data_IF_254195766825
#
_entry.id   IF_254195766825
#
_cell.length_a   1.000
_cell.length_b   1.000
_cell.length_c   1.000
_cell.angle_alpha   90.00
_cell.angle_beta   90.00
_cell.angle_gamma   90.00
#
_symmetry.space_group_name_H-M   'P 1'
#
loop_
_entity.id
_entity.type
_entity.pdbx_description
1 polymer ?
2 water ?
#
# COMPACT_ATOMS: atom_id res chain seq x y z
N UNK A 1 6.80 -18.63 16.75
CA UNK A 1 6.50 -17.52 17.63
C UNK A 1 7.20 -17.67 18.99
N UNK A 2 7.54 -16.55 19.60
CA UNK A 2 8.21 -16.56 20.89
C UNK A 2 7.21 -16.39 22.04
N UNK A 3 6.30 -17.36 22.14
CA UNK A 3 5.25 -17.40 23.17
C UNK A 3 4.85 -16.09 23.87
N UNK A 4 5.25 -15.92 25.13
CA UNK A 4 4.92 -14.72 25.88
C UNK A 4 6.01 -14.22 26.85
N UNK A 5 7.29 -14.20 26.43
CA UNK A 5 8.23 -13.70 27.42
C UNK A 5 8.74 -12.29 27.07
N UNK A 6 9.93 -12.22 26.47
CA UNK A 6 10.53 -10.95 26.09
C UNK A 6 10.03 -10.49 24.73
N UNK A 7 9.02 -9.63 24.73
CA UNK A 7 8.44 -9.11 23.49
C UNK A 7 9.15 -7.87 22.93
N UNK A 8 8.59 -7.34 21.84
CA UNK A 8 9.10 -6.16 21.13
C UNK A 8 10.29 -6.49 20.24
N UNK A 9 10.27 -6.05 18.97
CA UNK A 9 11.37 -6.32 18.05
C UNK A 9 12.59 -5.40 18.16
N UNK A 10 12.54 -4.25 17.52
CA UNK A 10 13.67 -3.33 17.54
C UNK A 10 14.02 -2.74 18.92
N UNK A 11 15.32 -2.72 19.20
CA UNK A 11 15.84 -2.21 20.45
C UNK A 11 15.63 -0.71 20.57
N UNK A 12 15.56 -0.24 21.81
CA UNK A 12 15.42 1.18 22.08
C UNK A 12 16.71 1.82 21.53
N UNK A 13 17.74 0.98 21.41
CA UNK A 13 19.04 1.38 20.90
C UNK A 13 18.94 1.86 19.44
N UNK A 14 18.14 1.17 18.63
CA UNK A 14 17.97 1.58 17.25
C UNK A 14 17.14 2.87 17.25
N UNK A 15 16.07 2.90 18.06
CA UNK A 15 15.21 4.08 18.17
C UNK A 15 16.02 5.29 18.62
N UNK A 16 16.94 5.06 19.55
CA UNK A 16 17.75 6.13 20.09
C UNK A 16 18.85 6.54 19.14
N UNK A 17 19.43 5.59 18.42
CA UNK A 17 20.49 5.95 17.48
C UNK A 17 19.94 6.85 16.35
N UNK A 18 18.77 6.51 15.82
CA UNK A 18 18.13 7.27 14.76
C UNK A 18 17.79 8.65 15.31
N UNK A 19 17.29 8.71 16.55
CA UNK A 19 16.95 10.00 17.13
C UNK A 19 18.18 10.84 17.45
N UNK A 20 19.26 10.19 17.84
CA UNK A 20 20.52 10.89 18.13
C UNK A 20 21.09 11.38 16.82
N UNK A 21 20.76 10.68 15.73
CA UNK A 21 21.22 11.03 14.40
C UNK A 21 20.76 12.42 13.96
N UNK A 22 19.63 12.86 14.52
CA UNK A 22 19.06 14.15 14.19
C UNK A 22 18.84 14.32 12.68
N UNK A 23 17.97 13.48 12.12
CA UNK A 23 17.64 13.52 10.71
C UNK A 23 16.25 14.13 10.54
N UNK A 24 15.65 13.94 9.37
CA UNK A 24 14.35 14.51 9.06
C UNK A 24 13.12 13.79 9.56
N UNK A 25 13.32 12.82 10.44
CA UNK A 25 12.20 12.06 11.03
C UNK A 25 12.59 11.59 12.40
N UNK A 26 11.59 11.27 13.20
CA UNK A 26 11.81 10.81 14.55
C UNK A 26 11.36 9.36 14.70
N UNK A 27 12.15 8.60 15.46
CA UNK A 27 11.89 7.19 15.68
C UNK A 27 11.08 6.91 16.95
N UNK A 28 10.29 5.85 16.87
CA UNK A 28 9.46 5.42 17.97
C UNK A 28 9.15 3.95 17.78
N UNK A 29 8.69 3.28 18.84
CA UNK A 29 8.38 1.87 18.74
C UNK A 29 6.97 1.66 18.18
N UNK A 30 6.89 1.17 16.93
CA UNK A 30 5.58 0.90 16.33
C UNK A 30 5.08 -0.50 16.72
N UNK A 31 6.04 -1.40 16.89
CA UNK A 31 5.78 -2.81 17.20
C UNK A 31 6.29 -3.34 18.51
N UNK A 32 5.37 -4.02 19.19
CA UNK A 32 5.58 -4.65 20.49
C UNK A 32 4.89 -5.97 20.23
N UNK A 33 5.26 -6.96 21.01
CA UNK A 33 4.76 -8.34 20.92
C UNK A 33 5.21 -9.07 19.68
N UNK A 34 4.75 -8.57 18.52
CA UNK A 34 5.07 -9.15 17.24
C UNK A 34 6.37 -9.97 17.19
N UNK A 35 6.31 -11.12 16.53
CA UNK A 35 7.46 -12.01 16.32
C UNK A 35 8.21 -11.43 15.08
N UNK A 36 9.51 -11.65 15.01
CA UNK A 36 10.33 -11.18 13.91
C UNK A 36 9.78 -11.75 12.59
N UNK A 37 9.10 -12.90 12.67
CA UNK A 37 8.49 -13.56 11.52
C UNK A 37 7.46 -12.67 10.86
N UNK A 38 6.56 -12.17 11.71
CA UNK A 38 5.50 -11.31 11.30
C UNK A 38 6.05 -10.06 10.60
N UNK A 39 7.14 -9.51 11.13
CA UNK A 39 7.73 -8.31 10.58
C UNK A 39 8.26 -8.51 9.17
N UNK A 40 8.62 -9.74 8.80
CA UNK A 40 9.10 -10.00 7.45
C UNK A 40 7.94 -10.33 6.52
N UNK A 41 6.91 -10.97 7.07
CA UNK A 41 5.72 -11.31 6.28
C UNK A 41 5.02 -9.99 5.89
N UNK A 42 5.38 -8.89 6.56
CA UNK A 42 4.82 -7.55 6.27
C UNK A 42 5.33 -6.95 4.94
N UNK A 43 6.58 -7.25 4.57
CA UNK A 43 7.19 -6.77 3.35
C UNK A 43 6.96 -7.83 2.28
N UNK A 44 5.76 -7.83 1.73
CA UNK A 44 5.39 -8.81 0.75
C UNK A 44 5.37 -8.41 -0.72
N UNK A 45 6.36 -7.66 -1.16
CA UNK A 45 6.46 -7.27 -2.55
C UNK A 45 7.83 -7.59 -3.09
N UNK A 46 7.90 -8.24 -4.25
CA UNK A 46 9.17 -8.63 -4.84
C UNK A 46 9.56 -7.53 -5.81
N UNK A 47 10.67 -6.89 -5.53
CA UNK A 47 11.10 -5.82 -6.42
C UNK A 47 11.75 -6.45 -7.63
N UNK A 48 11.82 -5.70 -8.73
CA UNK A 48 12.43 -6.21 -9.94
C UNK A 48 11.67 -7.35 -10.54
N UNK A 49 10.35 -7.37 -10.36
CA UNK A 49 9.55 -8.40 -10.95
C UNK A 49 9.17 -8.05 -12.39
N UNK A 50 8.03 -8.55 -12.90
CA UNK A 50 7.63 -8.21 -14.26
C UNK A 50 7.18 -6.76 -14.33
N UNK A 51 7.45 -6.09 -15.43
CA UNK A 51 7.05 -4.68 -15.60
C UNK A 51 5.86 -4.65 -16.55
N UNK A 52 5.04 -3.55 -16.49
CA UNK A 52 3.90 -3.53 -17.42
C UNK A 52 4.47 -3.18 -18.80
N UNK A 53 3.84 -3.63 -19.93
CA UNK A 53 4.27 -3.40 -21.33
C UNK A 53 4.61 -1.98 -21.65
N UNK A 54 3.73 -1.08 -21.27
CA UNK A 54 3.93 0.34 -21.54
C UNK A 54 4.66 1.09 -20.43
N UNK A 55 4.86 2.38 -20.68
CA UNK A 55 5.58 3.29 -19.82
C UNK A 55 5.20 4.71 -20.29
N UNK A 56 4.46 5.44 -19.47
CA UNK A 56 4.04 6.78 -19.84
C UNK A 56 5.04 7.85 -19.41
N UNK A 57 4.94 9.01 -20.05
CA UNK A 57 5.80 10.15 -19.73
C UNK A 57 5.02 11.42 -20.07
N UNK A 58 5.57 12.55 -19.66
CA UNK A 58 4.94 13.85 -19.93
C UNK A 58 5.99 14.77 -20.54
N UNK A 59 5.72 15.34 -21.71
CA UNK A 59 6.71 16.21 -22.34
C UNK A 59 6.25 17.64 -22.57
N UNK A 60 5.57 18.18 -21.57
CA UNK A 60 5.06 19.55 -21.62
C UNK A 60 5.41 20.18 -20.27
N UNK A 61 5.84 21.44 -20.29
CA UNK A 61 6.20 22.14 -19.06
C UNK A 61 4.94 22.39 -18.24
N UNK A 62 4.47 21.33 -17.57
CA UNK A 62 3.28 21.41 -16.76
C UNK A 62 3.66 22.22 -15.54
N UNK A 63 2.70 22.98 -15.02
CA UNK A 63 2.96 23.79 -13.83
C UNK A 63 2.29 23.11 -12.64
N UNK A 64 3.07 22.28 -11.95
CA UNK A 64 2.64 21.51 -10.81
C UNK A 64 2.88 22.24 -9.48
N UNK A 65 1.95 22.09 -8.50
CA UNK A 65 2.06 22.72 -7.19
C UNK A 65 3.33 22.31 -6.46
N UNK A 66 3.74 23.14 -5.51
CA UNK A 66 4.91 22.89 -4.68
C UNK A 66 4.61 21.69 -3.79
N UNK A 67 3.35 21.57 -3.37
CA UNK A 67 2.90 20.45 -2.55
C UNK A 67 1.53 20.06 -3.11
N UNK A 68 1.07 18.86 -2.80
CA UNK A 68 -0.22 18.40 -3.31
C UNK A 68 -0.68 17.22 -2.48
N UNK A 69 -1.99 17.09 -2.37
CA UNK A 69 -2.60 16.04 -1.57
C UNK A 69 -3.92 15.58 -2.20
N UNK A 70 -3.91 14.41 -2.84
CA UNK A 70 -5.12 13.90 -3.50
C UNK A 70 -6.38 13.92 -2.62
N UNK A 71 -6.21 13.87 -1.30
CA UNK A 71 -7.35 13.91 -0.37
C UNK A 71 -8.06 15.26 -0.45
N UNK A 72 -7.28 16.32 -0.63
CA UNK A 72 -7.80 17.69 -0.71
C UNK A 72 -8.40 17.94 -2.07
N UNK A 73 -7.63 17.60 -3.09
CA UNK A 73 -7.99 17.74 -4.49
C UNK A 73 -9.30 16.99 -4.80
N UNK A 74 -9.44 15.80 -4.25
CA UNK A 74 -10.65 15.01 -4.48
C UNK A 74 -11.35 14.71 -3.17
N UNK A 75 -11.97 15.74 -2.55
CA UNK A 75 -12.68 15.55 -1.28
C UNK A 75 -13.87 14.60 -1.36
N UNK A 76 -14.42 14.46 -2.57
CA UNK A 76 -15.58 13.60 -2.80
C UNK A 76 -15.29 12.11 -2.94
N UNK A 77 -14.02 11.72 -2.84
CA UNK A 77 -13.62 10.32 -2.96
C UNK A 77 -13.19 9.74 -1.60
N UNK A 78 -14.15 9.26 -0.81
CA UNK A 78 -13.83 8.71 0.52
C UNK A 78 -12.66 7.71 0.63
N UNK A 79 -12.48 6.84 -0.35
CA UNK A 79 -11.39 5.85 -0.26
C UNK A 79 -9.97 6.45 -0.22
N UNK A 80 -9.77 7.63 -0.82
CA UNK A 80 -8.44 8.26 -0.81
C UNK A 80 -7.87 8.51 0.60
N UNK A 81 -8.74 8.65 1.59
CA UNK A 81 -8.35 8.91 2.99
C UNK A 81 -8.11 7.64 3.79
N UNK A 82 -8.86 6.61 3.43
CA UNK A 82 -8.81 5.29 4.06
C UNK A 82 -7.43 4.68 4.11
N UNK A 83 -7.19 3.97 5.20
CA UNK A 83 -5.95 3.25 5.45
C UNK A 83 -6.47 1.84 5.73
N UNK A 84 -5.87 0.85 5.09
CA UNK A 84 -6.27 -0.53 5.25
C UNK A 84 -5.22 -1.29 6.03
N UNK A 85 -5.53 -2.53 6.40
CA UNK A 85 -4.62 -3.39 7.14
C UNK A 85 -4.49 -4.77 6.45
N UNK A 86 -3.25 -5.21 6.23
CA UNK A 86 -2.99 -6.49 5.55
C UNK A 86 -2.96 -7.69 6.47
N UNK A 87 -3.03 -7.47 7.78
CA UNK A 87 -3.02 -8.58 8.72
C UNK A 87 -1.68 -9.28 8.66
N UNK A 88 -1.59 -10.48 9.19
CA UNK A 88 -0.34 -11.20 9.13
C UNK A 88 -0.26 -11.87 7.78
N UNK A 89 -0.13 -11.08 6.74
CA UNK A 89 -0.09 -11.61 5.40
C UNK A 89 0.63 -10.61 4.50
N UNK A 90 1.55 -11.09 3.66
CA UNK A 90 2.30 -10.22 2.75
C UNK A 90 1.52 -9.97 1.49
N UNK A 91 0.39 -9.28 1.62
CA UNK A 91 -0.48 -8.98 0.50
C UNK A 91 -0.42 -7.51 0.11
N UNK A 92 0.66 -6.82 0.51
CA UNK A 92 0.82 -5.41 0.20
C UNK A 92 0.84 -5.12 -1.33
N UNK A 93 1.41 -6.05 -2.11
CA UNK A 93 1.44 -5.92 -3.57
C UNK A 93 0.01 -5.77 -4.06
N UNK A 94 -0.92 -6.41 -3.35
CA UNK A 94 -2.34 -6.36 -3.70
C UNK A 94 -3.01 -5.14 -3.10
N UNK A 95 -2.63 -4.75 -1.88
CA UNK A 95 -3.21 -3.58 -1.25
C UNK A 95 -2.93 -2.27 -1.96
N UNK A 96 -1.67 -2.03 -2.31
CA UNK A 96 -1.32 -0.81 -3.03
C UNK A 96 -2.12 -0.68 -4.31
N UNK A 97 -2.38 -1.83 -4.96
CA UNK A 97 -3.14 -1.85 -6.20
C UNK A 97 -4.64 -1.58 -6.02
N UNK A 98 -5.33 -2.35 -5.18
CA UNK A 98 -6.78 -2.14 -4.97
C UNK A 98 -7.09 -0.76 -4.39
N UNK A 99 -6.20 -0.24 -3.55
CA UNK A 99 -6.37 1.08 -2.97
C UNK A 99 -6.34 2.15 -4.06
N UNK A 100 -5.27 2.17 -4.85
CA UNK A 100 -5.10 3.13 -5.95
C UNK A 100 -6.23 3.00 -6.97
N UNK A 101 -6.71 1.77 -7.13
CA UNK A 101 -7.79 1.44 -8.06
C UNK A 101 -9.12 1.99 -7.54
N UNK A 102 -9.37 1.85 -6.24
CA UNK A 102 -10.58 2.37 -5.63
C UNK A 102 -10.60 3.88 -5.87
N UNK A 103 -9.48 4.53 -5.60
CA UNK A 103 -9.38 5.97 -5.79
C UNK A 103 -9.66 6.36 -7.22
N UNK A 104 -9.02 5.66 -8.16
CA UNK A 104 -9.17 5.98 -9.57
C UNK A 104 -10.55 5.76 -10.13
N UNK A 105 -11.27 4.78 -9.60
CA UNK A 105 -12.60 4.56 -10.09
C UNK A 105 -13.39 5.83 -9.83
N UNK A 106 -13.39 6.26 -8.57
CA UNK A 106 -14.11 7.47 -8.17
C UNK A 106 -13.64 8.71 -8.94
N UNK A 107 -12.34 8.82 -9.15
CA UNK A 107 -11.80 9.98 -9.85
C UNK A 107 -12.16 10.01 -11.32
N UNK A 108 -11.89 8.91 -12.01
CA UNK A 108 -12.15 8.84 -13.44
C UNK A 108 -13.61 8.73 -13.88
N UNK A 109 -14.48 8.33 -12.97
CA UNK A 109 -15.91 8.31 -13.27
C UNK A 109 -16.38 9.56 -12.50
N UNK A 110 -15.43 10.45 -12.24
CA UNK A 110 -15.60 11.69 -11.50
C UNK A 110 -16.85 11.87 -10.67
N UNK A 111 -16.77 11.32 -9.47
CA UNK A 111 -17.82 11.39 -8.46
C UNK A 111 -18.98 10.38 -8.35
N UNK A 112 -19.61 9.96 -9.44
CA UNK A 112 -20.77 9.07 -9.28
C UNK A 112 -20.58 7.65 -8.73
N UNK A 113 -19.38 7.11 -8.87
CA UNK A 113 -19.14 5.78 -8.32
C UNK A 113 -17.95 5.78 -7.39
N UNK A 114 -18.18 5.29 -6.18
CA UNK A 114 -17.16 5.19 -5.16
C UNK A 114 -17.32 3.82 -4.48
N UNK A 115 -16.36 2.93 -4.76
CA UNK A 115 -16.36 1.59 -4.21
C UNK A 115 -15.02 1.18 -3.65
N UNK A 116 -15.03 0.24 -2.71
CA UNK A 116 -13.82 -0.27 -2.09
C UNK A 116 -13.54 -1.58 -2.79
N UNK A 117 -12.49 -1.60 -3.60
CA UNK A 117 -12.15 -2.81 -4.32
C UNK A 117 -11.54 -3.85 -3.41
N UNK A 118 -11.94 -5.09 -3.64
CA UNK A 118 -11.49 -6.21 -2.85
C UNK A 118 -10.04 -6.62 -3.01
N UNK A 119 -9.27 -6.43 -1.95
CA UNK A 119 -7.87 -6.85 -1.95
C UNK A 119 -7.91 -8.36 -1.85
N UNK A 120 -9.01 -8.84 -1.28
CA UNK A 120 -9.28 -10.25 -1.06
C UNK A 120 -9.39 -10.98 -2.39
N UNK A 121 -10.22 -10.42 -3.27
CA UNK A 121 -10.44 -11.01 -4.58
C UNK A 121 -9.11 -11.20 -5.25
N UNK A 122 -8.28 -10.16 -5.22
CA UNK A 122 -6.96 -10.17 -5.87
C UNK A 122 -6.03 -11.17 -5.20
N UNK A 123 -5.85 -11.04 -3.90
CA UNK A 123 -4.98 -11.91 -3.13
C UNK A 123 -5.25 -13.38 -3.38
N UNK A 124 -6.52 -13.70 -3.65
CA UNK A 124 -6.92 -15.06 -3.83
C UNK A 124 -7.21 -15.58 -5.23
N UNK A 125 -7.59 -14.73 -6.17
CA UNK A 125 -7.92 -15.23 -7.50
C UNK A 125 -6.93 -15.01 -8.63
N UNK A 126 -5.92 -14.15 -8.43
CA UNK A 126 -4.94 -13.95 -9.50
C UNK A 126 -4.17 -15.26 -9.69
N UNK A 127 -3.60 -15.80 -8.61
CA UNK A 127 -2.87 -17.04 -8.71
C UNK A 127 -1.36 -16.90 -8.82
N UNK A 128 -0.72 -17.96 -9.34
CA UNK A 128 0.73 -18.00 -9.54
C UNK A 128 1.23 -16.86 -10.41
N UNK A 129 0.29 -16.26 -11.14
CA UNK A 129 0.58 -15.15 -12.02
C UNK A 129 1.10 -13.97 -11.19
N UNK A 130 0.49 -13.77 -10.02
CA UNK A 130 0.86 -12.68 -9.14
C UNK A 130 1.95 -12.99 -8.12
N UNK A 131 2.30 -14.27 -8.01
CA UNK A 131 3.32 -14.66 -7.05
C UNK A 131 2.81 -15.76 -6.12
N UNK A 132 3.10 -15.63 -4.83
CA UNK A 132 2.68 -16.63 -3.87
C UNK A 132 1.80 -16.16 -2.69
N UNK A 133 0.69 -15.49 -3.03
CA UNK A 133 -0.27 -15.02 -2.04
C UNK A 133 0.28 -14.26 -0.84
N UNK A 134 -0.03 -14.77 0.36
CA UNK A 134 0.42 -14.16 1.61
C UNK A 134 1.92 -14.21 1.81
N UNK A 135 2.64 -14.91 0.93
CA UNK A 135 4.09 -14.99 1.03
C UNK A 135 4.79 -14.03 0.07
N UNK A 136 4.02 -13.20 -0.63
CA UNK A 136 4.63 -12.25 -1.55
C UNK A 136 4.08 -12.27 -2.98
N UNK A 137 4.21 -11.14 -3.68
CA UNK A 137 3.71 -11.05 -5.04
C UNK A 137 4.29 -9.90 -5.82
N UNK A 138 3.77 -9.70 -7.04
CA UNK A 138 4.24 -8.64 -7.96
C UNK A 138 3.10 -7.70 -8.37
N UNK A 139 3.25 -6.41 -8.07
CA UNK A 139 2.31 -5.31 -8.36
C UNK A 139 1.82 -5.25 -9.80
N UNK A 140 2.77 -5.37 -10.73
CA UNK A 140 2.49 -5.34 -12.17
C UNK A 140 1.40 -6.32 -12.59
N UNK A 141 1.47 -7.54 -12.04
CA UNK A 141 0.52 -8.61 -12.33
C UNK A 141 -0.84 -8.41 -11.67
N UNK A 142 -0.85 -7.65 -10.58
CA UNK A 142 -2.10 -7.34 -9.87
C UNK A 142 -2.94 -6.43 -10.79
N UNK A 143 -2.32 -5.41 -11.35
CA UNK A 143 -3.01 -4.51 -12.28
C UNK A 143 -3.49 -5.30 -13.50
N UNK A 144 -2.63 -6.22 -13.92
CA UNK A 144 -2.86 -7.14 -15.03
C UNK A 144 -4.18 -7.88 -14.89
N UNK A 145 -4.33 -8.49 -13.72
CA UNK A 145 -5.53 -9.24 -13.40
C UNK A 145 -6.75 -8.33 -13.45
N UNK A 146 -6.53 -7.04 -13.16
CA UNK A 146 -7.58 -6.02 -13.16
C UNK A 146 -8.06 -5.76 -14.58
N UNK A 147 -7.11 -5.76 -15.50
CA UNK A 147 -7.40 -5.53 -16.90
C UNK A 147 -8.14 -6.74 -17.50
N UNK A 148 -7.67 -7.93 -17.15
CA UNK A 148 -8.23 -9.19 -17.68
C UNK A 148 -9.50 -9.70 -17.03
N UNK A 149 -9.44 -10.03 -15.74
CA UNK A 149 -10.61 -10.53 -15.03
C UNK A 149 -11.30 -9.51 -14.15
N UNK A 150 -10.66 -8.36 -13.92
CA UNK A 150 -11.26 -7.33 -13.08
C UNK A 150 -11.38 -7.75 -11.62
N UNK A 151 -11.86 -6.84 -10.77
CA UNK A 151 -12.02 -7.09 -9.32
C UNK A 151 -13.40 -6.70 -8.79
N UNK A 152 -13.88 -7.41 -7.79
CA UNK A 152 -15.17 -7.09 -7.18
C UNK A 152 -14.96 -6.20 -5.96
N UNK A 153 -16.06 -5.70 -5.42
CA UNK A 153 -16.00 -4.83 -4.24
C UNK A 153 -15.64 -5.65 -3.01
N UNK A 154 -15.21 -4.99 -1.95
CA UNK A 154 -14.85 -5.70 -0.74
C UNK A 154 -14.11 -4.77 0.20
N UNK A 155 -14.73 -4.47 1.34
CA UNK A 155 -14.15 -3.56 2.31
C UNK A 155 -13.20 -4.15 3.33
N UNK A 156 -13.17 -3.52 4.50
CA UNK A 156 -12.32 -3.96 5.60
C UNK A 156 -12.83 -5.25 6.28
N UNK A 157 -11.99 -5.80 7.16
CA UNK A 157 -12.32 -7.02 7.89
C UNK A 157 -13.58 -6.82 8.76
N UNK A 158 -14.56 -7.68 8.59
CA UNK A 158 -15.81 -7.63 9.36
C UNK A 158 -16.59 -6.32 9.24
N UNK A 159 -16.48 -5.70 8.08
CA UNK A 159 -17.17 -4.45 7.79
C UNK A 159 -18.52 -4.67 7.12
N UNK A 160 -18.73 -5.86 6.55
CA UNK A 160 -19.98 -6.18 5.85
C UNK A 160 -20.12 -5.28 4.63
N UNK A 161 -18.99 -4.84 4.12
CA UNK A 161 -19.00 -3.96 2.97
C UNK A 161 -18.45 -4.69 1.74
N UNK A 162 -19.22 -4.66 0.67
CA UNK A 162 -18.78 -5.27 -0.57
C UNK A 162 -19.11 -6.73 -0.79
N UNK A 163 -18.56 -7.27 -1.89
CA UNK A 163 -18.75 -8.66 -2.28
C UNK A 163 -17.86 -9.58 -1.46
N UNK A 164 -16.57 -9.24 -1.34
CA UNK A 164 -15.63 -10.05 -0.57
C UNK A 164 -14.76 -9.16 0.30
N UNK A 165 -15.22 -8.87 1.53
CA UNK A 165 -14.33 -8.02 2.33
C UNK A 165 -13.20 -8.91 2.82
N UNK A 166 -12.09 -8.31 3.23
CA UNK A 166 -10.93 -9.06 3.67
C UNK A 166 -11.28 -10.04 4.78
N UNK A 167 -10.70 -11.22 4.74
CA UNK A 167 -10.98 -12.22 5.77
C UNK A 167 -9.81 -12.39 6.75
N UNK A 168 -8.78 -11.55 6.61
CA UNK A 168 -7.64 -11.63 7.52
C UNK A 168 -7.71 -10.51 8.58
N UNK A 169 -8.03 -10.89 9.84
CA UNK A 169 -8.15 -9.94 10.96
C UNK A 169 -7.00 -8.97 11.15
N UNK A 170 -7.32 -7.73 11.57
CA UNK A 170 -6.29 -6.73 11.80
C UNK A 170 -5.44 -7.14 12.98
N UNK A 171 -4.15 -6.94 12.83
CA UNK A 171 -3.19 -7.24 13.87
C UNK A 171 -2.56 -5.87 14.00
N UNK A 172 -3.34 -4.88 14.41
CA UNK A 172 -2.81 -3.54 14.54
C UNK A 172 -1.88 -3.56 15.75
N UNK A 173 -0.74 -4.22 15.56
CA UNK A 173 0.25 -4.36 16.61
C UNK A 173 -0.35 -5.25 17.70
N UNK A 174 -0.31 -4.84 18.97
CA UNK A 174 -0.88 -5.70 20.03
C UNK A 174 -0.78 -5.10 21.43
N UNK A 175 0.31 -5.42 22.14
CA UNK A 175 0.51 -4.95 23.52
C UNK A 175 -0.74 -5.06 24.38
N UNK A 176 -1.53 -3.98 24.38
CA UNK A 176 -2.76 -3.80 25.14
C UNK A 176 -3.39 -5.03 25.82
N UNK A 177 -4.36 -5.66 25.18
CA UNK A 177 -5.02 -6.81 25.79
C UNK A 177 -5.02 -8.12 25.02
N UNK A 178 -3.84 -8.63 24.73
CA UNK A 178 -3.69 -9.90 24.02
C UNK A 178 -4.56 -10.12 22.77
N UNK A 179 -4.78 -9.05 22.02
CA UNK A 179 -5.58 -9.09 20.77
C UNK A 179 -4.94 -10.10 19.81
N UNK A 180 -5.57 -10.42 18.64
CA UNK A 180 -4.91 -11.41 17.77
C UNK A 180 -3.43 -11.14 17.73
N UNK A 181 -2.63 -12.05 18.30
CA UNK A 181 -1.19 -11.82 18.28
C UNK A 181 -0.61 -11.74 16.84
N UNK A 182 0.33 -10.84 16.59
CA UNK A 182 0.91 -10.77 15.25
C UNK A 182 1.85 -11.94 15.05
N UNK A 183 1.44 -12.79 14.12
CA UNK A 183 2.20 -13.98 13.82
C UNK A 183 2.58 -14.05 12.33
N UNK A 184 3.53 -14.90 11.99
CA UNK A 184 3.95 -15.06 10.61
C UNK A 184 3.25 -16.27 9.99
N UNK A 185 2.52 -17.04 10.82
CA UNK A 185 1.80 -18.23 10.38
C UNK A 185 0.45 -17.80 9.81
N UNK A 186 0.28 -17.95 8.50
CA UNK A 186 -0.96 -17.53 7.86
C UNK A 186 -1.03 -17.89 6.38
N UNK A 187 -1.92 -18.81 6.07
CA UNK A 187 -2.13 -19.29 4.71
C UNK A 187 -2.90 -18.29 3.86
N UNK A 188 -2.95 -18.55 2.57
CA UNK A 188 -3.68 -17.69 1.65
C UNK A 188 -5.06 -18.35 1.45
N UNK A 189 -6.14 -17.62 1.78
CA UNK A 189 -7.48 -18.19 1.61
C UNK A 189 -7.75 -18.45 0.12
N UNK A 190 -8.68 -19.36 -0.16
CA UNK A 190 -9.03 -19.77 -1.52
C UNK A 190 -9.81 -18.78 -2.35
N UNK A 191 -9.71 -18.93 -3.67
CA UNK A 191 -10.42 -18.09 -4.63
C UNK A 191 -11.87 -18.51 -4.65
N UNK A 192 -12.69 -17.79 -3.91
CA UNK A 192 -14.12 -18.09 -3.86
C UNK A 192 -14.86 -17.06 -4.67
N UNK A 193 -15.44 -17.51 -5.77
CA UNK A 193 -16.18 -16.62 -6.67
C UNK A 193 -17.64 -16.39 -6.26
N UNK A 194 -17.89 -16.23 -4.97
CA UNK A 194 -19.24 -16.00 -4.46
C UNK A 194 -19.22 -14.80 -3.49
N UNK A 195 -20.15 -13.88 -3.69
CA UNK A 195 -20.24 -12.72 -2.81
C UNK A 195 -20.73 -13.13 -1.44
N UNK A 196 -20.39 -12.35 -0.43
CA UNK A 196 -20.82 -12.63 0.93
C UNK A 196 -22.35 -12.54 0.95
N UNK A 197 -23.02 -13.48 1.64
CA UNK A 197 -24.49 -13.51 1.74
C UNK A 197 -25.07 -12.15 2.10
N UNK A 198 -26.22 -11.84 1.51
CA UNK A 198 -26.85 -10.58 1.76
C UNK A 198 -26.18 -9.47 0.98
N UNK A 199 -25.90 -9.76 -0.27
CA UNK A 199 -25.27 -8.79 -1.11
C UNK A 199 -25.55 -9.12 -2.56
N UNK A 200 -26.14 -8.15 -3.24
CA UNK A 200 -26.43 -8.22 -4.66
C UNK A 200 -25.53 -7.12 -5.22
N UNK A 201 -25.10 -7.21 -6.47
CA UNK A 201 -25.32 -8.19 -7.52
C UNK A 201 -24.51 -9.46 -7.26
N UNK A 202 -24.22 -10.20 -8.31
CA UNK A 202 -23.47 -11.43 -8.12
C UNK A 202 -21.98 -11.19 -8.39
N UNK A 203 -21.14 -12.13 -7.98
CA UNK A 203 -19.72 -12.02 -8.14
C UNK A 203 -19.28 -11.57 -9.52
N UNK A 204 -19.61 -12.30 -10.58
CA UNK A 204 -19.17 -11.83 -11.91
C UNK A 204 -19.91 -10.58 -12.41
N UNK A 205 -20.95 -10.22 -11.66
CA UNK A 205 -21.78 -9.04 -11.96
C UNK A 205 -21.20 -7.84 -11.21
N UNK A 206 -20.52 -8.11 -10.09
CA UNK A 206 -19.92 -7.07 -9.26
C UNK A 206 -18.44 -6.86 -9.63
N UNK A 207 -18.07 -7.14 -10.87
CA UNK A 207 -16.69 -6.98 -11.29
C UNK A 207 -16.35 -5.60 -11.91
N UNK A 208 -15.14 -5.12 -11.64
CA UNK A 208 -14.68 -3.84 -12.18
C UNK A 208 -13.37 -4.11 -12.91
N UNK A 209 -13.32 -3.68 -14.16
CA UNK A 209 -12.13 -3.91 -14.98
C UNK A 209 -11.35 -2.63 -15.24
N UNK A 210 -10.08 -2.79 -15.58
CA UNK A 210 -9.25 -1.64 -15.90
C UNK A 210 -8.91 -1.68 -17.38
N UNK A 211 -8.47 -0.56 -17.93
CA UNK A 211 -8.13 -0.53 -19.33
C UNK A 211 -6.86 -1.32 -19.53
N UNK A 212 -5.72 -0.67 -19.35
CA UNK A 212 -4.43 -1.31 -19.56
C UNK A 212 -3.65 -1.11 -18.26
N UNK A 213 -2.33 -0.99 -18.36
CA UNK A 213 -1.51 -0.75 -17.19
C UNK A 213 -0.15 -0.31 -17.67
N UNK A 214 0.54 0.47 -16.86
CA UNK A 214 1.82 1.01 -17.26
C UNK A 214 2.74 1.42 -16.14
N UNK A 215 3.98 1.75 -16.52
CA UNK A 215 5.01 2.20 -15.61
C UNK A 215 5.10 3.69 -15.79
N UNK A 216 5.40 4.39 -14.70
CA UNK A 216 5.60 5.83 -14.74
C UNK A 216 7.11 5.82 -14.73
N UNK A 217 7.67 6.65 -15.58
CA UNK A 217 9.10 6.67 -15.82
C UNK A 217 10.27 6.97 -14.87
N UNK A 218 10.18 6.64 -13.59
CA UNK A 218 11.32 6.89 -12.68
C UNK A 218 11.87 8.33 -12.83
N UNK A 219 10.97 9.29 -12.71
CA UNK A 219 11.28 10.70 -12.82
C UNK A 219 10.32 11.39 -11.87
N UNK A 220 10.88 12.21 -11.00
CA UNK A 220 10.10 12.91 -10.02
C UNK A 220 8.98 13.72 -10.67
N UNK A 221 9.31 14.52 -11.68
CA UNK A 221 8.29 15.32 -12.36
C UNK A 221 7.20 14.44 -12.99
N UNK A 222 7.60 13.31 -13.59
CA UNK A 222 6.65 12.38 -14.24
C UNK A 222 5.70 11.73 -13.26
N UNK A 223 6.26 11.29 -12.13
CA UNK A 223 5.46 10.65 -11.11
C UNK A 223 4.49 11.66 -10.54
N UNK A 224 4.94 12.93 -10.50
CA UNK A 224 4.08 13.99 -9.96
C UNK A 224 2.93 14.34 -10.87
N UNK A 225 3.23 14.50 -12.16
CA UNK A 225 2.19 14.82 -13.14
C UNK A 225 1.11 13.73 -13.20
N UNK A 226 1.53 12.47 -13.14
CA UNK A 226 0.60 11.33 -13.19
C UNK A 226 -0.45 11.40 -12.09
N UNK A 227 0.01 11.60 -10.86
CA UNK A 227 -0.89 11.67 -9.71
C UNK A 227 -1.80 12.87 -9.81
N UNK A 228 -1.22 13.97 -10.29
CA UNK A 228 -1.94 15.23 -10.47
C UNK A 228 -3.21 15.11 -11.31
N UNK A 229 -3.16 14.43 -12.47
CA UNK A 229 -4.38 14.29 -13.27
C UNK A 229 -5.05 12.96 -13.28
N UNK A 230 -4.37 11.93 -12.81
CA UNK A 230 -4.98 10.61 -12.81
C UNK A 230 -5.27 10.02 -11.44
N UNK A 231 -4.62 10.51 -10.39
CA UNK A 231 -4.87 9.99 -9.05
C UNK A 231 -3.74 9.17 -8.46
N UNK A 232 -3.84 8.77 -7.18
CA UNK A 232 -2.76 7.98 -6.57
C UNK A 232 -2.29 6.82 -7.48
N UNK A 233 -1.11 6.28 -7.16
CA UNK A 233 -0.52 5.17 -7.91
C UNK A 233 0.12 4.18 -6.95
N UNK A 234 0.52 3.01 -7.47
CA UNK A 234 1.18 1.99 -6.65
C UNK A 234 2.69 2.11 -6.84
N UNK A 235 3.44 1.94 -5.77
CA UNK A 235 4.89 2.02 -5.85
C UNK A 235 5.46 0.99 -4.93
N UNK A 236 6.78 0.79 -4.94
CA UNK A 236 7.38 -0.20 -4.05
C UNK A 236 8.80 0.27 -3.77
N UNK A 237 9.31 0.00 -2.58
CA UNK A 237 10.66 0.42 -2.23
C UNK A 237 11.24 -0.65 -1.31
N UNK A 238 12.51 -0.51 -0.93
CA UNK A 238 13.16 -1.48 -0.05
C UNK A 238 12.97 -1.10 1.42
N UNK A 239 12.32 -1.96 2.20
CA UNK A 239 12.11 -1.67 3.60
C UNK A 239 13.28 -2.08 4.46
N UNK A 240 13.90 -1.11 5.10
CA UNK A 240 15.00 -1.34 6.00
C UNK A 240 14.42 -1.29 7.40
N UNK A 241 15.02 -2.02 8.33
CA UNK A 241 14.50 -2.10 9.70
C UNK A 241 14.13 -0.81 10.41
N UNK A 242 14.94 0.22 10.25
CA UNK A 242 14.64 1.48 10.92
C UNK A 242 13.30 2.05 10.47
N UNK A 243 12.90 1.77 9.23
CA UNK A 243 11.63 2.29 8.71
C UNK A 243 10.43 1.83 9.52
N UNK A 244 10.51 0.63 10.09
CA UNK A 244 9.41 0.10 10.91
C UNK A 244 9.23 0.99 12.12
N UNK A 245 10.24 1.81 12.41
CA UNK A 245 10.24 2.71 13.56
C UNK A 245 9.64 4.11 13.35
N UNK A 246 9.19 4.40 12.14
CA UNK A 246 8.64 5.72 11.79
C UNK A 246 7.48 6.27 12.63
N UNK A 247 7.60 7.57 12.96
CA UNK A 247 6.58 8.32 13.71
C UNK A 247 6.11 9.53 12.93
N UNK A 248 7.05 10.29 12.38
CA UNK A 248 6.72 11.48 11.59
C UNK A 248 7.94 12.07 10.95
N UNK A 249 7.69 13.03 10.08
CA UNK A 249 8.75 13.70 9.36
C UNK A 249 9.01 13.00 8.06
N UNK A 250 10.12 13.33 7.41
CA UNK A 250 10.49 12.70 6.16
C UNK A 250 11.50 11.58 6.46
N UNK A 251 11.12 10.33 6.18
CA UNK A 251 11.99 9.19 6.41
C UNK A 251 13.20 9.17 5.45
N UNK A 252 14.37 8.86 6.01
CA UNK A 252 15.63 8.75 5.27
C UNK A 252 16.34 7.59 5.94
N UNK A 253 16.60 6.52 5.20
CA UNK A 253 17.27 5.36 5.78
C UNK A 253 18.59 5.76 6.39
N UNK A 254 18.84 5.30 7.61
CA UNK A 254 20.10 5.63 8.29
C UNK A 254 20.82 4.41 8.81
N UNK A 255 20.05 3.40 9.20
CA UNK A 255 20.63 2.18 9.74
C UNK A 255 19.63 1.01 9.63
N UNK A 256 20.11 -0.20 9.86
CA UNK A 256 19.26 -1.37 9.80
C UNK A 256 19.45 -2.22 8.56
N UNK A 257 18.96 -3.46 8.63
CA UNK A 257 19.10 -4.38 7.51
C UNK A 257 17.89 -4.33 6.59
N UNK A 258 18.07 -4.78 5.36
CA UNK A 258 16.95 -4.78 4.42
C UNK A 258 16.04 -5.95 4.77
N UNK A 259 14.85 -5.58 5.25
CA UNK A 259 13.79 -6.49 5.66
C UNK A 259 13.13 -7.10 4.41
N UNK A 260 13.11 -6.36 3.30
CA UNK A 260 12.52 -6.82 2.05
C UNK A 260 11.85 -5.72 1.25
N UNK A 261 10.96 -6.10 0.34
CA UNK A 261 10.26 -5.14 -0.50
C UNK A 261 8.85 -4.89 -0.01
N UNK A 262 8.32 -3.70 -0.28
CA UNK A 262 6.99 -3.36 0.20
C UNK A 262 6.30 -2.38 -0.72
N UNK A 263 5.11 -2.74 -1.19
CA UNK A 263 4.34 -1.90 -2.09
C UNK A 263 3.47 -0.97 -1.25
N UNK A 264 3.19 0.21 -1.79
CA UNK A 264 2.40 1.23 -1.13
C UNK A 264 1.64 2.10 -2.13
N UNK A 265 0.89 3.06 -1.60
CA UNK A 265 0.11 3.98 -2.43
C UNK A 265 0.70 5.39 -2.30
N UNK A 266 1.05 6.03 -3.42
CA UNK A 266 1.59 7.39 -3.38
C UNK A 266 0.46 8.34 -3.77
N UNK A 267 0.09 9.23 -2.86
CA UNK A 267 -1.03 10.14 -3.09
C UNK A 267 -0.75 11.65 -3.09
N UNK A 268 0.53 12.03 -3.07
CA UNK A 268 0.88 13.45 -3.09
C UNK A 268 2.35 13.72 -2.84
N UNK A 269 2.68 14.98 -2.57
CA UNK A 269 4.05 15.38 -2.31
C UNK A 269 4.09 16.73 -1.64
N UNK A 270 5.24 17.11 -1.10
CA UNK A 270 5.41 18.40 -0.46
C UNK A 270 6.83 18.61 -0.02
N UNK A 271 7.06 19.68 0.75
CA UNK A 271 8.40 19.97 1.28
C UNK A 271 8.19 20.28 2.75
N UNK A 272 9.06 19.73 3.59
CA UNK A 272 8.95 19.92 5.03
C UNK A 272 10.31 20.20 5.64
N UNK A 273 10.44 21.41 6.21
CA UNK A 273 11.68 21.85 6.85
C UNK A 273 12.82 21.71 5.84
N UNK A 274 12.50 22.01 4.59
CA UNK A 274 13.49 21.96 3.54
C UNK A 274 13.68 20.64 2.83
N UNK A 275 13.03 19.58 3.30
CA UNK A 275 13.18 18.28 2.68
C UNK A 275 12.00 17.90 1.81
N UNK A 276 12.24 17.69 0.51
CA UNK A 276 11.20 17.30 -0.45
C UNK A 276 10.75 15.85 -0.13
N UNK A 277 9.45 15.58 -0.22
CA UNK A 277 8.96 14.26 0.11
C UNK A 277 7.75 13.79 -0.67
N UNK A 278 7.43 12.51 -0.51
CA UNK A 278 6.26 11.87 -1.11
C UNK A 278 5.29 11.60 0.05
N UNK A 279 4.00 11.85 -0.16
CA UNK A 279 2.98 11.57 0.85
C UNK A 279 2.50 10.14 0.57
N UNK A 280 2.84 9.20 1.45
CA UNK A 280 2.51 7.81 1.24
C UNK A 280 1.59 7.13 2.25
N UNK A 281 0.68 6.31 1.73
CA UNK A 281 -0.28 5.55 2.52
C UNK A 281 0.22 4.13 2.70
N UNK A 282 0.54 3.75 3.93
CA UNK A 282 1.01 2.40 4.24
C UNK A 282 -0.24 1.56 4.46
N UNK A 283 -0.06 0.26 4.61
CA UNK A 283 -1.23 -0.59 4.85
C UNK A 283 -1.06 -1.45 6.12
N UNK A 284 -0.55 -0.83 7.19
CA UNK A 284 -0.32 -1.48 8.48
C UNK A 284 -1.24 -0.88 9.55
N UNK A 285 -2.47 -0.56 9.16
CA UNK A 285 -3.46 0.08 10.01
C UNK A 285 -3.10 1.52 10.36
N UNK A 286 -4.07 2.24 10.90
CA UNK A 286 -3.90 3.64 11.22
C UNK A 286 -3.19 3.93 12.53
N UNK A 287 -2.79 2.91 13.28
CA UNK A 287 -2.09 3.14 14.54
C UNK A 287 -0.60 2.88 14.35
N UNK A 288 -0.14 3.17 13.14
CA UNK A 288 1.25 3.00 12.77
C UNK A 288 1.69 4.29 12.10
N UNK A 289 2.89 4.77 12.43
CA UNK A 289 3.39 5.98 11.84
C UNK A 289 2.44 7.14 12.06
N UNK A 290 2.30 7.99 11.06
CA UNK A 290 1.43 9.15 11.13
C UNK A 290 0.03 8.80 10.65
N UNK A 291 -0.71 8.08 11.49
CA UNK A 291 -2.07 7.67 11.17
C UNK A 291 -2.18 6.81 9.91
N UNK A 292 -1.22 5.92 9.71
CA UNK A 292 -1.24 5.05 8.54
C UNK A 292 -0.45 5.60 7.37
N UNK A 293 -0.15 6.90 7.41
CA UNK A 293 0.61 7.54 6.34
C UNK A 293 2.02 7.82 6.80
N UNK A 294 2.86 8.21 5.86
CA UNK A 294 4.23 8.54 6.18
C UNK A 294 4.82 9.35 5.03
N UNK A 295 5.98 9.95 5.25
CA UNK A 295 6.63 10.72 4.21
C UNK A 295 8.01 10.14 4.01
N UNK A 296 8.46 10.13 2.76
CA UNK A 296 9.77 9.59 2.41
C UNK A 296 10.45 10.55 1.45
N UNK A 297 11.76 10.71 1.60
CA UNK A 297 12.59 11.58 0.77
C UNK A 297 12.20 11.43 -0.70
N UNK A 298 12.05 12.55 -1.38
CA UNK A 298 11.67 12.56 -2.79
C UNK A 298 12.75 13.16 -3.69
N UNK A 299 12.86 12.65 -4.92
CA UNK A 299 13.82 13.14 -5.89
C UNK A 299 15.22 12.58 -5.86
N UNK A 300 15.39 11.37 -5.33
CA UNK A 300 16.72 10.76 -5.26
C UNK A 300 16.55 9.26 -5.40
N UNK A 301 15.37 8.84 -5.83
CA UNK A 301 15.03 7.42 -5.92
C UNK A 301 15.43 6.70 -4.63
N UNK A 302 15.06 7.31 -3.50
CA UNK A 302 15.38 6.78 -2.19
C UNK A 302 14.74 5.44 -1.87
N UNK A 303 15.57 4.42 -1.67
CA UNK A 303 15.12 3.05 -1.37
C UNK A 303 14.30 2.47 -2.53
N UNK A 304 14.42 3.04 -3.73
CA UNK A 304 13.68 2.57 -4.89
C UNK A 304 12.26 3.10 -5.05
N UNK A 305 11.87 4.08 -4.24
CA UNK A 305 10.51 4.62 -4.29
C UNK A 305 10.03 5.10 -5.66
N UNK A 306 10.95 5.63 -6.47
CA UNK A 306 10.62 6.14 -7.81
C UNK A 306 10.81 5.10 -8.92
N UNK A 307 11.46 3.99 -8.58
CA UNK A 307 11.78 2.91 -9.51
C UNK A 307 10.67 1.98 -10.04
N UNK A 308 9.75 1.56 -9.17
CA UNK A 308 8.69 0.65 -9.57
C UNK A 308 7.27 1.15 -9.39
N UNK A 309 6.97 2.31 -9.99
CA UNK A 309 5.63 2.84 -9.88
C UNK A 309 4.80 2.43 -11.08
N UNK A 310 3.56 2.00 -10.82
CA UNK A 310 2.67 1.56 -11.88
C UNK A 310 1.24 1.99 -11.57
N UNK A 311 0.39 2.02 -12.60
CA UNK A 311 -1.00 2.42 -12.46
C UNK A 311 -1.73 2.01 -13.72
N UNK A 312 -2.94 2.53 -13.90
CA UNK A 312 -3.75 2.23 -15.07
C UNK A 312 -5.06 2.98 -14.96
N UNK A 313 -5.79 3.09 -16.06
CA UNK A 313 -7.05 3.81 -16.10
C UNK A 313 -8.21 2.82 -15.99
N UNK A 314 -9.32 3.24 -15.37
CA UNK A 314 -10.45 2.31 -15.24
C UNK A 314 -11.45 2.20 -16.38
N UNK A 315 -12.21 1.10 -16.36
CA UNK A 315 -13.27 0.72 -17.33
C UNK A 315 -14.27 1.81 -17.75
N UNK A 316 -15.21 2.18 -16.89
CA UNK A 316 -16.21 3.19 -17.21
C UNK A 316 -17.16 2.70 -18.32
N UNK A 317 -18.21 3.48 -18.59
CA UNK A 317 -19.19 3.12 -19.62
C UNK A 317 -19.30 4.21 -20.68
#
# INVERSE_FOLDING_TARGET
MRSRPSFHPLSDELVNYVNKRNTTWQAGHNFYNVDMSYLKRLCGTFLGGPKPPQRVMFTEDLKLPASFDAREQWPQCPTIKEIRDQGSCGSCWAFGAVEAISDRICIHTNAHVSVEVSAEDLLTCCGSMCGDGCNGGYPAEAWNFWTRKGLVSGGLYESHVGCRPYSIPPCEHHVNGSRPPCTGEGDTPKCSKICEPGYSPTYKQDKHYGYNSYSVSNSEKDIMAEIYKNGPVEGAFSVYSDFLLYKSGVYQHVTGEMMGGHAIRILGWGVENGTPYWLVANSWNTDWGDNGFFKILRGQDHCGIESEVVAGIPRTD
#
